data_IF_796220764619
#
_entry.id   IF_796220764619
#
_cell.length_a   1.000
_cell.length_b   1.000
_cell.length_c   1.000
_cell.angle_alpha   90.00
_cell.angle_beta   90.00
_cell.angle_gamma   90.00
#
_symmetry.space_group_name_H-M   'P 1'
#
loop_
_entity.id
_entity.type
_entity.pdbx_description
1 polymer ?
#
# COMPACT_ATOMS: atom_id res chain seq x y z
N UNK A 1 -8.62 6.83 -9.39
CA UNK A 1 -7.32 6.20 -8.81
C UNK A 1 -8.81 5.40 -7.43
N UNK A 2 -8.32 4.34 -7.29
CA UNK A 2 -8.54 3.40 -5.84
C UNK A 2 -8.13 2.54 -5.33
N UNK A 3 -8.44 2.06 -4.65
CA UNK A 3 -7.55 1.17 -3.88
C UNK A 3 -7.35 -0.70 -3.76
N UNK A 4 -8.47 -1.05 -5.53
CA UNK A 4 -8.28 -2.38 -5.49
C UNK A 4 -7.52 -3.11 -5.48
N UNK A 5 -6.25 -2.67 -6.57
CA UNK A 5 -5.35 -3.30 -6.85
C UNK A 5 -4.53 -3.46 -6.21
N UNK A 6 -4.17 -2.66 -4.82
CA UNK A 6 -3.11 -2.85 -3.74
C UNK A 6 -3.62 -3.71 -3.09
N UNK A 7 -5.32 -3.46 -2.40
CA UNK A 7 -5.66 -4.88 -1.87
C UNK A 7 -5.79 -6.53 -2.56
N UNK A 8 -6.00 -6.47 -4.02
CA UNK A 8 -5.66 -7.20 -4.27
C UNK A 8 -3.87 -8.04 -4.76
N UNK A 9 -3.19 -7.38 -4.98
CA UNK A 9 -1.76 -7.62 -5.20
C UNK A 9 -1.34 -7.87 -3.47
N UNK A 10 -1.53 -7.02 -2.94
CA UNK A 10 -0.97 -7.19 -1.06
C UNK A 10 -0.55 -8.06 -0.62
N UNK A 11 -1.16 -9.54 -0.89
CA UNK A 11 -0.79 -10.73 -0.50
C UNK A 11 0.33 -11.12 -1.50
N UNK A 12 0.75 -10.75 -2.27
CA UNK A 12 2.20 -11.06 -3.77
C UNK A 12 3.46 -10.27 -2.88
N UNK A 13 2.77 -8.54 -3.15
CA UNK A 13 3.75 -8.10 -2.38
C UNK A 13 4.56 -8.65 -1.44
N UNK A 14 3.88 -8.85 -0.29
CA UNK A 14 4.08 -9.40 1.39
C UNK A 14 5.00 -10.81 1.03
N UNK A 15 4.00 -11.51 -0.07
CA UNK A 15 5.54 -13.10 -0.67
C UNK A 15 6.35 -12.77 -0.94
N UNK A 16 6.60 -11.47 -1.49
CA UNK A 16 7.85 -10.76 -2.30
C UNK A 16 8.81 -10.33 -1.47
N UNK A 17 8.58 -9.21 -0.84
CA UNK A 17 9.11 -8.93 0.11
C UNK A 17 9.45 -10.06 1.35
N UNK A 18 8.92 -10.68 1.90
CA UNK A 18 9.02 -11.48 3.20
C UNK A 18 10.18 -12.49 2.15
N UNK A 19 10.40 -13.23 1.10
CA UNK A 19 11.52 -13.81 0.62
C UNK A 19 12.77 -13.59 0.82
N UNK A 20 14.09 -14.33 1.34
CA UNK A 20 14.79 -14.49 1.21
C UNK A 20 15.73 -14.96 0.42
N UNK A 21 14.93 -15.65 -1.11
CA UNK A 21 15.94 -15.98 -2.50
C UNK A 21 15.83 -15.11 -3.52
N UNK A 22 14.55 -14.13 -2.92
CA UNK A 22 14.25 -13.17 -4.59
C UNK A 22 15.76 -11.96 -4.48
N UNK A 23 15.85 -11.51 -5.35
CA UNK A 23 17.36 -10.53 -5.06
C UNK A 23 16.62 -9.06 -4.53
N UNK A 24 17.38 -8.28 -4.31
CA UNK A 24 17.26 -7.02 -3.67
C UNK A 24 17.01 -5.98 -4.86
N UNK A 25 17.14 -6.02 -5.90
CA UNK A 25 16.54 -5.75 -7.19
C UNK A 25 15.38 -5.31 -6.70
N UNK A 26 14.64 -6.78 -7.13
CA UNK A 26 13.12 -7.00 -7.29
C UNK A 26 12.62 -6.73 -5.94
N UNK A 27 13.16 -7.31 -4.66
CA UNK A 27 12.11 -6.65 -3.39
C UNK A 27 12.72 -5.31 -3.37
N UNK A 28 13.39 -4.08 -3.63
CA UNK A 28 12.96 -2.87 -3.23
C UNK A 28 11.99 -2.55 -4.22
N UNK A 29 12.32 -2.84 -5.49
CA UNK A 29 11.21 -2.51 -6.83
C UNK A 29 9.71 -2.57 -6.52
N UNK A 30 9.79 -3.63 -5.91
CA UNK A 30 7.96 -3.67 -5.57
C UNK A 30 7.83 -3.43 -3.77
N UNK A 31 8.58 -2.99 -3.17
CA UNK A 31 8.90 -2.19 -1.80
C UNK A 31 8.36 -0.87 -1.84
N UNK A 32 8.93 -0.12 -2.82
CA UNK A 32 8.34 0.84 -3.16
C UNK A 32 6.73 1.27 -4.26
N UNK A 33 6.90 0.02 -5.15
CA UNK A 33 5.73 0.13 -5.77
C UNK A 33 4.60 0.09 -4.88
N UNK A 34 4.73 -0.88 -3.33
CA UNK A 34 4.30 -0.80 -2.23
C UNK A 34 3.53 0.10 -1.32
N UNK A 35 4.86 0.56 -1.43
CA UNK A 35 4.59 2.26 -0.48
C UNK A 35 3.69 2.96 -1.30
N UNK A 36 3.77 2.93 -2.35
CA UNK A 36 3.41 4.57 -3.67
C UNK A 36 2.07 4.00 -3.83
N UNK A 37 1.76 2.91 -3.26
CA UNK A 37 0.16 2.42 -3.32
C UNK A 37 -0.64 2.81 -2.02
N UNK A 38 0.11 2.00 -0.89
CA UNK A 38 -0.05 2.11 0.40
C UNK A 38 -0.49 3.78 0.89
N UNK A 39 0.76 4.74 -0.14
CA UNK A 39 0.42 6.19 0.61
C UNK A 39 -0.84 6.58 -0.43
N UNK A 40 -1.05 6.49 -1.66
CA UNK A 40 -2.28 6.92 -2.32
C UNK A 40 -3.13 6.64 -1.37
N UNK A 41 -3.63 5.37 -0.99
CA UNK A 41 -4.38 4.62 -0.21
C UNK A 41 -5.15 5.43 1.16
N UNK A 42 -4.02 5.69 1.50
CA UNK A 42 -4.19 6.86 2.85
C UNK A 42 -4.14 7.70 2.66
N UNK A 43 -4.03 8.49 1.78
CA UNK A 43 -4.58 10.06 1.29
C UNK A 43 -5.44 9.68 0.99
N UNK A 44 -6.11 9.01 -0.03
CA UNK A 44 -7.96 8.80 -0.13
C UNK A 44 -8.45 8.68 1.29
N UNK A 45 -8.18 7.60 2.32
CA UNK A 45 -8.82 7.73 3.32
C UNK A 45 -8.62 8.93 4.09
N UNK A 46 -8.02 10.06 4.24
CA UNK A 46 -7.70 10.90 4.86
C UNK A 46 -9.01 12.23 4.20
N UNK A 47 -8.65 12.42 2.64
CA UNK A 47 -9.40 12.67 2.25
C UNK A 47 -10.99 12.53 2.82
N UNK A 48 -11.50 11.56 2.21
CA UNK A 48 -12.48 10.76 2.49
C UNK A 48 -13.07 11.12 4.28
N UNK A 49 -12.04 11.27 4.90
CA UNK A 49 -12.40 11.26 6.73
C UNK A 49 -12.17 12.92 7.04
N UNK A 50 -12.01 13.67 6.64
CA UNK A 50 -12.05 15.07 6.38
C UNK A 50 -13.41 16.29 5.87
N UNK A 51 -13.70 16.15 7.16
CA UNK A 51 -15.11 16.53 6.99
C UNK A 51 -15.02 18.35 6.54
N UNK A 52 -13.92 18.96 6.04
CA UNK A 52 -13.94 20.14 4.95
C UNK A 52 -14.20 19.65 3.61
N UNK A 53 -14.14 18.52 2.75
CA UNK A 53 -14.08 18.25 1.88
C UNK A 53 -15.33 18.11 1.25
N UNK A 54 -15.72 18.36 -0.11
CA UNK A 54 -16.87 18.08 -0.49
C UNK A 54 -17.67 16.80 -0.97
N UNK A 55 -18.59 16.47 -0.69
CA UNK A 55 -19.46 15.20 -0.28
C UNK A 55 -18.63 14.33 -1.60
N UNK A 56 -18.02 13.72 -1.54
CA UNK A 56 -17.29 13.12 -2.65
C UNK A 56 -18.31 11.46 -2.70
N UNK A 57 -19.06 11.35 -2.02
CA UNK A 57 -19.95 9.74 -1.99
C UNK A 57 -20.98 10.10 -3.08
N UNK A 58 -21.23 11.30 -3.34
CA UNK A 58 -22.35 11.46 -4.73
C UNK A 58 -22.45 11.44 -5.95
N UNK A 59 -21.08 10.88 -6.01
CA UNK A 59 -20.63 10.10 -7.58
C UNK A 59 -20.28 8.55 -7.37
N UNK A 60 -20.47 7.66 -8.35
CA UNK A 60 -20.77 6.56 -8.54
C UNK A 60 -18.91 6.06 -8.22
N UNK A 61 -18.17 7.01 -8.88
CA UNK A 61 -16.97 7.06 -8.64
C UNK A 61 -16.45 7.14 -7.35
N UNK A 62 -16.95 7.73 -6.70
CA UNK A 62 -16.17 8.39 -5.28
C UNK A 62 -16.73 7.45 -4.87
N UNK A 63 -17.92 6.75 -4.34
CA UNK A 63 -18.31 5.59 -3.70
C UNK A 63 -17.65 4.46 -3.91
N UNK A 64 -16.78 4.04 -5.45
CA UNK A 64 -16.19 2.63 -5.45
C UNK A 64 -14.98 2.93 -5.02
N UNK A 65 -14.31 4.66 -5.12
CA UNK A 65 -13.02 4.64 -4.42
C UNK A 65 -12.92 4.45 -2.91
N UNK A 66 -13.97 5.19 -2.19
CA UNK A 66 -14.31 4.99 -0.77
C UNK A 66 -14.73 3.55 -0.51
N UNK A 67 -15.45 2.78 -0.99
CA UNK A 67 -15.41 1.07 -0.57
C UNK A 67 -14.02 0.63 -0.61
N UNK A 68 -12.93 0.67 -1.78
CA UNK A 68 -12.06 0.38 -1.62
C UNK A 68 -11.28 0.66 -0.75
N UNK A 69 -11.49 1.83 -0.44
CA UNK A 69 -10.25 2.32 0.18
C UNK A 69 -10.74 2.23 1.89
N UNK A 70 -11.57 1.62 2.41
CA UNK A 70 -12.15 1.08 3.70
C UNK A 70 -11.77 -0.05 3.91
N UNK A 71 -12.03 -0.88 2.48
CA UNK A 71 -11.71 -2.27 2.32
C UNK A 71 -10.10 -2.50 2.73
N UNK A 72 -9.33 -1.73 1.79
CA UNK A 72 -7.85 -1.01 2.38
C UNK A 72 -7.52 -0.94 4.29
N UNK A 73 -8.21 0.02 4.17
CA UNK A 73 -8.18 0.26 5.52
C UNK A 73 -7.81 -0.64 6.42
N UNK A 74 -9.00 -1.82 6.59
CA UNK A 74 -9.45 -2.62 7.57
C UNK A 74 -8.62 -3.60 7.01
N UNK A 75 -8.55 -4.14 6.00
CA UNK A 75 -7.25 -5.19 5.68
C UNK A 75 -5.29 -5.21 6.28
N UNK A 76 -5.29 -3.93 5.62
CA UNK A 76 -3.71 -3.09 5.52
C UNK A 76 -3.46 -1.75 5.88
N UNK A 77 -4.44 -1.34 6.47
CA UNK A 77 -3.92 0.07 6.65
C UNK A 77 -3.25 0.77 7.98
N UNK A 78 -2.89 -0.54 8.54
CA UNK A 78 -1.40 0.17 9.84
C UNK A 78 -0.31 -0.53 9.70
N UNK A 79 -0.15 -0.82 7.88
CA UNK A 79 1.03 -1.68 7.95
C UNK A 79 2.05 -1.27 7.56
N UNK A 80 3.21 -1.47 7.76
CA UNK A 80 4.93 -1.11 7.49
C UNK A 80 4.99 -2.18 6.63
N UNK A 81 5.22 -1.38 5.08
CA UNK A 81 5.97 -1.88 4.54
C UNK A 81 7.21 -2.11 4.47
N UNK A 82 8.15 -1.13 5.25
CA UNK A 82 9.82 -1.21 5.47
C UNK A 82 9.59 -3.32 6.19
N UNK A 83 8.73 -2.95 7.03
CA UNK A 83 8.83 -4.37 8.20
C UNK A 83 8.31 -5.72 7.62
N UNK A 84 7.98 -5.49 5.91
CA UNK A 84 7.69 -6.67 5.30
C UNK A 84 8.65 -7.52 4.63
N UNK A 85 9.87 -6.03 4.42
CA UNK A 85 11.13 -7.17 3.86
C UNK A 85 11.88 -7.79 4.74
N UNK A 86 12.23 -9.04 4.27
CA UNK A 86 12.93 -10.09 5.07
C UNK A 86 14.40 -10.82 5.11
N UNK A 87 14.83 -10.19 3.40
CA UNK A 87 15.62 -10.43 3.14
C UNK A 87 16.98 -9.81 3.77
N UNK A 88 18.00 -10.04 4.98
CA UNK A 88 18.89 -9.32 5.36
C UNK A 88 20.13 -8.59 4.71
N UNK A 89 20.67 -9.35 3.47
CA UNK A 89 21.01 -8.74 2.55
C UNK A 89 20.29 -7.23 1.58
N UNK A 90 18.90 -7.42 1.57
CA UNK A 90 18.01 -6.21 1.14
C UNK A 90 17.82 -5.33 2.34
N UNK A 91 17.76 -5.55 3.80
CA UNK A 91 17.43 -4.83 4.63
C UNK A 91 18.84 -3.94 4.77
N UNK A 92 20.36 -4.50 4.85
CA UNK A 92 21.59 -3.75 4.85
C UNK A 92 21.79 -2.80 3.90
N UNK A 93 20.85 -2.85 2.68
CA UNK A 93 20.83 -2.08 1.47
C UNK A 93 19.85 -0.60 1.75
N UNK A 94 18.86 -0.97 2.21
CA UNK A 94 17.55 -0.13 3.10
C UNK A 94 18.22 1.30 3.77
N UNK A 95 19.80 -0.02 4.56
CA UNK A 95 19.82 1.43 6.07
C UNK A 95 21.60 2.04 5.47
N UNK A 96 21.42 1.49 4.03
CA UNK A 96 22.94 2.56 3.56
C UNK A 96 22.21 3.68 2.60
N UNK A 97 21.19 3.66 1.99
CA UNK A 97 21.12 4.56 1.52
C UNK A 97 20.38 5.51 2.13
#
# INVERSE_FOLDING_TARGET
MDCREFVWLFNAYKEILGSSTIDCETVLSIRDLAQTQHSICTAIIRLLEDPSQPDVTSSILGLSAMESAYVFKSEHGDVDIDELVKNPACIARMQAE
#
